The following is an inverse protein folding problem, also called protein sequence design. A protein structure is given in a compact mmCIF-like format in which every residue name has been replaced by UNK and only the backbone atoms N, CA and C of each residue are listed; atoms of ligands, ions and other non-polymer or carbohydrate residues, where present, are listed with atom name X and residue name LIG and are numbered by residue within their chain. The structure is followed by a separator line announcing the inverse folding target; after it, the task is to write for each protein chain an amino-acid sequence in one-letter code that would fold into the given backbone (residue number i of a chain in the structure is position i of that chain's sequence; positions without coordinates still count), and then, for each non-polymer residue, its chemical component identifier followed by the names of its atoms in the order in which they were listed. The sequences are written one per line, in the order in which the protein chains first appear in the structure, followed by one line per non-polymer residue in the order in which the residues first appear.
data_IF_359749660162
#
_entry.id   IF_359749660162
#
_cell.length_a   1.000
_cell.length_b   1.000
_cell.length_c   1.000
_cell.angle_alpha   90.00
_cell.angle_beta   90.00
_cell.angle_gamma   90.00
#
_symmetry.space_group_name_H-M   'P 1'
#
loop_
_entity.id
_entity.type
_entity.pdbx_description
1 polymer ?
#
# COMPACT_ATOMS: atom_id res chain seq x y z
N UNK A 1 -31.61 -6.05 21.41
CA UNK A 1 -30.63 -6.86 20.21
C UNK A 1 -30.58 -5.93 18.97
N UNK A 2 -29.56 -4.79 18.51
CA UNK A 2 -29.64 -4.63 17.36
C UNK A 2 -29.30 -5.44 16.68
N UNK A 3 -30.40 -4.88 15.64
CA UNK A 3 -30.15 -6.01 13.96
C UNK A 3 -28.81 -5.93 13.68
N UNK A 4 -28.25 -6.87 12.95
CA UNK A 4 -26.99 -7.18 12.46
C UNK A 4 -27.21 -5.97 10.78
N UNK A 5 -26.33 -5.04 10.90
CA UNK A 5 -25.74 -4.11 9.76
C UNK A 5 -25.68 -4.62 8.71
N UNK A 6 -26.21 -4.84 7.53
CA UNK A 6 -26.13 -5.54 6.29
C UNK A 6 -24.91 -5.01 5.45
N UNK A 7 -24.73 -5.36 4.41
CA UNK A 7 -23.31 -4.58 3.82
C UNK A 7 -23.93 -3.50 3.36
N UNK A 8 -25.13 -3.32 2.96
CA UNK A 8 -26.26 -2.83 2.07
C UNK A 8 -26.46 -0.98 3.03
N UNK A 9 -25.77 -1.52 4.23
CA UNK A 9 -26.35 -0.15 5.02
C UNK A 9 -25.49 0.49 5.80
N UNK A 10 -24.07 0.42 4.87
CA UNK A 10 -22.85 1.33 5.69
C UNK A 10 -22.94 2.32 4.53
N UNK A 11 -22.18 1.88 3.33
CA UNK A 11 -21.97 3.29 2.28
C UNK A 11 -23.30 4.03 2.34
N UNK A 12 -22.63 5.16 1.43
CA UNK A 12 -23.63 5.98 0.91
C UNK A 12 -23.64 7.53 2.41
N UNK A 13 -24.85 8.21 1.84
CA UNK A 13 -24.97 9.18 2.79
C UNK A 13 -26.46 9.75 2.86
N UNK A 14 -26.71 10.80 3.36
CA UNK A 14 -27.87 11.53 3.05
C UNK A 14 -27.51 12.84 2.29
N UNK A 15 -29.02 12.97 1.87
CA UNK A 15 -28.63 14.94 1.37
C UNK A 15 -27.73 15.80 1.83
N UNK A 16 -28.08 15.83 3.21
CA UNK A 16 -27.54 16.57 3.93
C UNK A 16 -26.12 16.27 4.41
N UNK A 17 -25.71 15.52 3.82
CA UNK A 17 -24.55 15.26 4.39
C UNK A 17 -23.49 16.66 3.56
N UNK A 18 -22.55 17.20 3.59
CA UNK A 18 -21.67 17.83 3.64
C UNK A 18 -20.22 17.51 3.67
N UNK A 19 -19.51 16.35 4.10
CA UNK A 19 -18.40 15.87 3.65
C UNK A 19 -18.55 14.28 3.12
N UNK A 20 -17.63 14.24 2.06
CA UNK A 20 -17.31 12.91 1.23
C UNK A 20 -16.24 12.75 1.45
N UNK A 21 -16.34 11.28 1.80
CA UNK A 21 -14.95 10.57 1.98
C UNK A 21 -15.13 8.90 0.89
N UNK A 22 -14.05 9.08 0.41
CA UNK A 22 -13.67 8.73 -0.49
C UNK A 22 -12.69 7.30 0.00
N UNK A 23 -13.26 5.55 0.04
CA UNK A 23 -12.63 4.83 0.66
C UNK A 23 -12.19 3.84 -1.05
N UNK A 24 -10.67 3.50 -1.20
CA UNK A 24 -9.72 3.29 -2.21
C UNK A 24 -9.27 1.63 -2.15
N UNK A 25 -9.72 0.39 -2.33
CA UNK A 25 -9.36 -0.54 -2.58
C UNK A 25 -7.91 -1.00 -3.08
N UNK A 26 -7.43 -1.94 -2.77
CA UNK A 26 -5.55 -2.42 -3.28
C UNK A 26 -6.30 -3.30 -4.24
N UNK A 27 -5.10 -3.95 -4.44
CA UNK A 27 -4.59 -4.95 -6.00
C UNK A 27 -5.55 -5.86 -5.99
N UNK A 28 -6.64 -6.50 -6.80
CA UNK A 28 -7.47 -7.50 -7.00
C UNK A 28 -8.47 -7.30 -5.99
N UNK A 29 -8.60 -6.23 -5.07
CA UNK A 29 -9.66 -5.92 -4.26
C UNK A 29 -10.70 -5.93 -5.28
N UNK A 30 -11.78 -5.62 -4.40
CA UNK A 30 -13.64 -4.65 -5.00
C UNK A 30 -13.48 -3.93 -3.48
N UNK A 31 -15.03 -3.57 -3.21
CA UNK A 31 -15.07 -2.13 -2.12
C UNK A 31 -15.52 -3.23 -1.04
N UNK A 32 -16.01 -4.20 -0.85
CA UNK A 32 -16.22 -4.67 0.32
C UNK A 32 -14.89 -4.96 0.90
N UNK A 33 -13.61 -4.74 0.44
CA UNK A 33 -12.29 -4.62 1.60
C UNK A 33 -12.48 -3.75 2.34
N UNK A 34 -12.78 -2.97 1.94
CA UNK A 34 -13.33 -1.10 2.73
C UNK A 34 -14.39 -1.09 3.33
N UNK A 35 -15.53 -2.17 3.40
CA UNK A 35 -16.41 -2.40 4.80
C UNK A 35 -16.13 -2.29 5.75
N UNK A 36 -15.13 -2.64 6.06
CA UNK A 36 -14.80 -2.04 7.83
C UNK A 36 -14.40 -0.54 7.91
N UNK A 37 -13.55 -0.06 6.96
CA UNK A 37 -13.23 1.04 7.33
C UNK A 37 -14.01 2.03 7.12
N UNK A 38 -15.24 1.56 6.15
CA UNK A 38 -16.63 2.04 6.15
C UNK A 38 -17.38 2.69 7.50
N UNK A 39 -17.81 1.28 7.89
CA UNK A 39 -18.08 0.93 9.01
C UNK A 39 -17.54 1.53 10.71
N UNK A 40 -16.19 1.59 10.24
CA UNK A 40 -15.44 2.53 11.66
C UNK A 40 -15.96 3.70 11.37
N UNK A 41 -15.89 4.35 10.13
CA UNK A 41 -16.55 5.47 10.15
C UNK A 41 -18.06 5.75 10.50
N UNK A 42 -19.11 4.94 10.02
CA UNK A 42 -20.31 5.11 10.09
C UNK A 42 -20.42 5.01 11.88
N UNK A 43 -19.94 4.03 12.44
CA UNK A 43 -19.90 3.98 13.99
C UNK A 43 -19.98 5.19 14.58
N UNK A 44 -19.40 6.38 14.09
CA UNK A 44 -18.96 7.85 14.51
C UNK A 44 -19.47 9.21 14.13
N UNK A 45 -19.99 8.35 13.02
CA UNK A 45 -20.87 9.77 12.12
C UNK A 45 -21.48 9.27 11.69
N UNK A 46 -22.75 9.95 11.59
CA UNK A 46 -24.26 9.70 11.37
C UNK A 46 -24.27 10.08 9.32
N UNK A 47 -25.11 9.28 8.56
CA UNK A 47 -25.62 10.13 7.53
C UNK A 47 -25.53 11.41 6.96
N UNK A 48 -26.24 12.25 7.87
CA UNK A 48 -26.39 13.55 7.48
C UNK A 48 -24.75 14.05 7.66
N UNK A 49 -24.11 13.84 8.52
CA UNK A 49 -22.36 14.06 8.67
C UNK A 49 -21.60 13.71 7.55
N UNK A 50 -21.51 12.26 7.11
CA UNK A 50 -20.36 12.00 6.37
C UNK A 50 -21.31 10.70 5.09
N UNK A 51 -20.69 11.66 4.17
CA UNK A 51 -21.14 10.96 2.84
C UNK A 51 -19.89 9.48 2.72
N UNK A 52 -20.11 8.45 2.68
CA UNK A 52 -19.14 7.42 2.19
C UNK A 52 -18.81 7.01 0.88
N UNK A 53 -18.14 6.83 0.19
CA UNK A 53 -18.37 6.44 -1.08
C UNK A 53 -17.21 5.21 -1.02
N UNK A 54 -17.03 3.86 -1.26
CA UNK A 54 -16.16 2.60 -1.89
C UNK A 54 -16.45 3.06 -3.31
N UNK A 55 -15.00 2.96 -3.46
CA UNK A 55 -14.74 2.78 -4.72
C UNK A 55 -14.93 1.57 -5.97
N UNK A 56 -15.71 1.68 -7.04
CA UNK A 56 -16.48 0.78 -7.65
C UNK A 56 -15.94 0.50 -8.79
N UNK A 57 -14.99 1.35 -9.21
CA UNK A 57 -14.68 1.46 -11.07
C UNK A 57 -13.40 0.48 -11.40
N UNK A 58 -12.62 0.30 -9.85
CA UNK A 58 -11.53 -0.20 -10.07
C UNK A 58 -11.71 -1.85 -9.55
N UNK A 59 -12.43 -2.29 -9.61
CA UNK A 59 -12.70 -3.55 -9.18
C UNK A 59 -11.73 -4.75 -9.58
N UNK A 60 -11.16 -5.43 -8.95
CA UNK A 60 -11.02 -7.15 -9.44
C UNK A 60 -9.49 -6.60 -10.78
N UNK A 61 -9.78 -7.19 -11.70
CA UNK A 61 -9.26 -7.35 -13.17
C UNK A 61 -8.87 -5.35 -13.58
N UNK A 62 -9.62 -5.09 -13.18
CA UNK A 62 -9.34 -3.45 -13.84
C UNK A 62 -7.99 -2.85 -12.63
N UNK A 63 -7.89 -3.51 -11.72
CA UNK A 63 -6.98 -2.81 -10.85
C UNK A 63 -5.44 -3.58 -11.68
N UNK A 64 -5.02 -4.16 -12.73
CA UNK A 64 -4.03 -4.40 -13.59
C UNK A 64 -3.82 -3.59 -14.73
N UNK A 65 -4.63 -2.25 -14.72
CA UNK A 65 -4.36 -1.53 -15.73
C UNK A 65 -3.17 -0.01 -14.72
N UNK A 66 -2.93 -0.01 -13.87
CA UNK A 66 -2.35 0.66 -14.05
C UNK A 66 -2.44 1.55 -12.19
N UNK A 67 -2.00 2.54 -11.93
CA UNK A 67 -2.07 3.50 -10.92
C UNK A 67 -2.24 4.87 -11.62
N UNK A 68 -2.01 4.92 -12.99
CA UNK A 68 -2.47 6.13 -13.55
C UNK A 68 -4.08 5.80 -13.75
N UNK A 69 -4.41 5.09 -14.54
CA UNK A 69 -5.80 4.32 -15.41
C UNK A 69 -6.68 4.55 -13.95
N UNK A 70 -6.06 3.69 -12.82
CA UNK A 70 -6.80 3.75 -11.41
C UNK A 70 -7.37 4.72 -11.14
N UNK A 71 -6.34 6.02 -11.38
CA UNK A 71 -6.61 7.60 -10.43
C UNK A 71 -7.33 7.94 -11.44
N UNK A 72 -7.31 8.02 -12.95
CA UNK A 72 -8.17 8.49 -13.16
C UNK A 72 -9.68 8.18 -13.49
N UNK A 73 -10.32 6.66 -13.10
CA UNK A 73 -11.40 6.41 -13.14
C UNK A 73 -12.00 6.83 -11.61
N UNK A 74 -11.19 6.60 -10.35
CA UNK A 74 -11.54 7.31 -8.94
C UNK A 74 -11.81 8.62 -9.39
N UNK A 75 -11.17 9.67 -10.03
CA UNK A 75 -11.06 10.84 -10.50
C UNK A 75 -12.56 11.16 -11.11
N UNK A 76 -12.83 10.66 -11.94
CA UNK A 76 -14.15 10.72 -12.60
C UNK A 76 -15.33 10.21 -11.83
N UNK A 77 -14.78 8.77 -10.75
CA UNK A 77 -16.34 8.70 -10.21
C UNK A 77 -16.38 9.60 -8.73
N UNK A 78 -15.69 9.85 -8.33
CA UNK A 78 -15.58 11.37 -7.38
C UNK A 78 -16.41 12.59 -8.15
N UNK A 79 -15.83 12.70 -9.15
CA UNK A 79 -16.53 13.80 -10.21
C UNK A 79 -17.91 13.49 -10.70
N UNK A 80 -18.73 12.67 -11.22
CA UNK A 80 -19.77 11.61 -11.31
C UNK A 80 -20.54 12.00 -9.82
N UNK A 81 -19.90 11.43 -8.69
CA UNK A 81 -20.72 11.68 -7.28
C UNK A 81 -20.64 12.92 -6.64
N UNK A 82 -20.04 14.12 -6.88
CA UNK A 82 -20.31 15.44 -6.49
C UNK A 82 -21.39 16.05 -7.64
N UNK A 83 -21.21 15.73 -8.30
CA UNK A 83 -22.93 16.05 -9.54
C UNK A 83 -23.84 15.56 -8.86
N UNK A 84 -23.91 13.96 -8.90
CA UNK A 84 -25.21 13.83 -8.35
C UNK A 84 -25.48 13.57 -6.81
N UNK A 85 -24.97 14.23 -5.73
CA UNK A 85 -25.34 15.36 -5.09
C UNK A 85 -25.95 15.93 -5.02
N UNK A 86 -25.49 17.16 -6.04
CA UNK A 86 -25.54 18.59 -6.27
C UNK A 86 -27.19 18.32 -6.87
N UNK A 87 -27.36 17.80 -7.79
CA UNK A 87 -28.53 17.14 -8.22
C UNK A 87 -29.80 16.74 -7.48
N UNK A 88 -29.22 15.91 -6.61
CA UNK A 88 -30.28 15.34 -5.78
C UNK A 88 -30.82 16.52 -4.44
N UNK A 89 -29.88 18.18 -4.27
CA UNK A 89 -29.97 19.20 -3.62
C UNK A 89 -28.93 19.60 -2.62
N UNK A 90 -28.32 18.55 -2.87
CA UNK A 90 -26.94 18.35 -1.45
C UNK A 90 -26.33 19.18 -1.89
N UNK A 91 -24.88 19.46 -1.16
CA UNK A 91 -23.39 20.47 -1.19
C UNK A 91 -22.86 19.73 -0.15
N UNK A 92 -21.89 19.02 -0.93
CA UNK A 92 -20.25 18.76 -0.69
C UNK A 92 -19.28 20.00 0.02
N UNK A 93 -19.11 19.81 0.86
CA UNK A 93 -17.73 21.64 1.11
C UNK A 93 -16.85 20.46 2.11
N UNK A 94 -16.62 19.48 2.28
CA UNK A 94 -15.31 18.90 2.78
C UNK A 94 -15.17 17.34 2.02
N UNK A 95 -13.99 17.14 1.91
CA UNK A 95 -13.26 16.18 1.45
C UNK A 95 -12.41 15.33 1.86
N UNK A 96 -12.91 13.69 1.92
CA UNK A 96 -11.22 12.97 2.45
C UNK A 96 -11.54 11.74 1.63
N UNK A 97 -10.47 10.82 1.55
CA UNK A 97 -9.71 9.88 0.89
C UNK A 97 -8.92 8.95 1.63
N UNK A 98 -9.24 7.95 1.12
CA UNK A 98 -8.70 6.45 2.38
C UNK A 98 -8.15 5.67 1.18
N UNK A 99 -6.94 5.58 1.26
CA UNK A 99 -6.33 4.27 0.47
C UNK A 99 -6.10 2.97 1.53
N UNK A 100 -6.27 1.72 0.75
CA UNK A 100 -5.16 0.67 1.33
C UNK A 100 -4.54 0.13 0.08
N UNK A 101 -3.53 -0.22 0.69
CA UNK A 101 -2.61 -1.08 -0.33
C UNK A 101 -2.54 -0.42 -1.53
N UNK A 102 -2.34 -0.68 -2.85
CA UNK A 102 -2.17 -0.11 -3.93
C UNK A 102 -3.27 1.18 -4.15
N UNK A 103 -4.54 1.37 -3.64
CA UNK A 103 -5.52 2.11 -3.46
C UNK A 103 -5.17 3.44 -2.87
N UNK A 104 -3.73 3.39 -1.69
CA UNK A 104 -3.16 4.62 -1.54
C UNK A 104 -2.25 5.18 -2.54
N UNK A 105 -1.78 4.55 -3.25
CA UNK A 105 -0.91 4.88 -4.80
C UNK A 105 -2.29 5.21 -5.62
N UNK A 106 -3.08 4.71 -5.82
CA UNK A 106 -4.43 5.44 -6.58
C UNK A 106 -4.90 6.53 -6.39
N UNK A 107 -4.84 6.82 -4.97
CA UNK A 107 -5.60 7.99 -4.05
C UNK A 107 -4.43 9.25 -4.10
N UNK A 108 -3.20 9.15 -4.39
CA UNK A 108 -2.31 9.69 -4.35
C UNK A 108 -2.35 10.38 -6.41
N UNK A 109 -2.58 9.33 -7.45
CA UNK A 109 -2.69 10.10 -8.58
C UNK A 109 -4.44 10.92 -8.88
N UNK A 110 -5.15 9.83 -8.35
CA UNK A 110 -6.53 10.96 -8.58
C UNK A 110 -6.72 12.19 -7.86
N UNK A 111 -6.38 12.52 -6.44
CA UNK A 111 -5.96 13.79 -6.06
C UNK A 111 -5.36 15.08 -6.62
N UNK A 112 -4.15 14.44 -7.48
CA UNK A 112 -3.41 15.59 -8.79
C UNK A 112 -4.20 15.85 -9.72
N UNK A 113 -5.30 14.63 -9.89
CA UNK A 113 -5.97 15.10 -11.14
C UNK A 113 -6.82 16.21 -10.66
N UNK A 114 -7.57 16.05 -9.36
CA UNK A 114 -9.16 16.55 -8.39
C UNK A 114 -8.29 18.12 -8.71
N UNK A 115 -6.83 18.25 -8.00
CA UNK A 115 -6.11 19.23 -8.08
C UNK A 115 -5.88 19.94 -9.81
N UNK A 116 -5.39 19.12 -10.45
CA UNK A 116 -5.24 20.27 -12.05
C UNK A 116 -7.03 20.59 -12.64
N UNK A 117 -7.73 19.50 -12.23
CA UNK A 117 -9.17 20.26 -12.46
C UNK A 117 -9.94 21.38 -11.86
N UNK A 118 -8.75 21.77 -10.35
CA UNK A 118 -9.48 22.71 -9.63
C UNK A 118 -10.73 22.46 -8.92
N UNK A 119 -10.98 21.35 -8.76
CA UNK A 119 -12.00 20.56 -8.44
C UNK A 119 -12.14 20.67 -6.53
N UNK A 120 -10.42 20.60 -5.86
CA UNK A 120 -10.09 21.13 -5.05
C UNK A 120 -10.12 22.46 -4.55
N UNK A 121 -9.95 23.25 -5.71
CA UNK A 121 -10.54 24.77 -4.59
C UNK A 121 -12.19 25.19 -3.95
N UNK A 122 -13.12 24.48 -4.30
CA UNK A 122 -14.25 24.58 -3.86
C UNK A 122 -14.66 23.63 -2.79
N UNK A 123 -13.68 22.91 -2.39
CA UNK A 123 -13.76 21.97 -1.32
C UNK A 123 -12.65 22.13 -0.30
N UNK A 124 -13.01 22.35 1.18
CA UNK A 124 -11.92 21.90 2.42
C UNK A 124 -11.24 20.42 2.54
N UNK A 125 -10.38 20.08 2.06
CA UNK A 125 -9.64 19.12 1.97
C UNK A 125 -9.07 18.66 3.53
N UNK A 126 -9.66 17.45 4.09
CA UNK A 126 -9.75 17.55 5.51
C UNK A 126 -8.78 16.16 5.58
N UNK A 127 -8.80 15.30 5.24
CA UNK A 127 -8.05 13.56 5.57
C UNK A 127 -7.64 13.23 4.04
N UNK A 128 -6.16 12.73 3.92
CA UNK A 128 -5.63 11.84 3.00
C UNK A 128 -4.76 10.88 3.91
N UNK A 129 -5.88 9.31 4.34
CA UNK A 129 -5.22 8.43 4.79
C UNK A 129 -4.81 7.14 3.88
N UNK A 130 -3.80 6.79 4.67
CA UNK A 130 -3.14 5.50 3.87
C UNK A 130 -2.95 4.24 5.04
N UNK A 131 -3.32 3.14 4.43
CA UNK A 131 -3.24 1.75 5.13
C UNK A 131 -2.15 0.70 4.46
N UNK A 132 -1.21 0.48 4.76
CA UNK A 132 -0.25 -0.46 4.22
C UNK A 132 -0.07 -0.11 3.14
N UNK A 133 -0.02 1.25 2.47
CA UNK A 133 0.49 1.80 0.95
C UNK A 133 1.29 1.76 0.58
N UNK A 134 2.33 1.04 -0.09
CA UNK A 134 3.73 1.05 -0.71
C UNK A 134 4.15 2.21 -1.57
N UNK A 135 4.27 3.37 -0.75
CA UNK A 135 4.53 5.03 -1.52
C UNK A 135 6.06 5.11 -1.89
N UNK A 136 6.98 3.90 -1.89
CA UNK A 136 8.07 3.78 -1.94
C UNK A 136 8.24 2.29 -3.40
N UNK A 137 7.01 1.92 -3.41
CA UNK A 137 6.91 1.08 -4.13
C UNK A 137 7.40 -0.38 -3.58
N UNK A 138 7.39 -1.68 -3.70
CA UNK A 138 8.02 -3.05 -3.48
C UNK A 138 8.82 -3.34 -3.49
N UNK A 139 9.70 -2.62 -4.53
CA UNK A 139 11.06 -3.60 -4.44
C UNK A 139 11.63 -3.70 -2.90
N UNK A 140 12.64 -4.72 -3.46
CA UNK A 140 13.17 -4.98 -1.32
C UNK A 140 14.13 -4.62 -2.01
N UNK A 141 14.93 -4.36 -0.97
CA UNK A 141 16.56 -3.65 -0.61
C UNK A 141 17.41 -4.79 -1.02
N UNK A 142 18.14 -4.43 -2.43
CA UNK A 142 18.75 -5.68 -2.56
C UNK A 142 20.09 -5.45 -3.58
N UNK A 143 21.67 -5.74 -3.13
CA UNK A 143 22.95 -5.86 -3.71
C UNK A 143 22.97 -6.61 -4.91
N UNK A 144 23.27 -6.60 -6.59
CA UNK A 144 23.46 -7.77 -6.81
C UNK A 144 22.64 -7.71 -8.46
N UNK A 145 23.26 -8.16 -9.53
CA UNK A 145 22.94 -7.88 -10.62
C UNK A 145 22.02 -9.23 -11.39
N UNK A 146 22.33 -10.23 -11.03
CA UNK A 146 21.86 -11.78 -11.44
C UNK A 146 20.33 -11.73 -10.51
N UNK A 147 19.99 -11.05 -9.75
CA UNK A 147 18.36 -10.84 -9.14
C UNK A 147 17.86 -9.76 -9.58
N UNK A 148 18.04 -8.91 -10.52
CA UNK A 148 17.32 -7.68 -11.12
C UNK A 148 16.80 -8.59 -12.10
N UNK A 149 17.87 -9.35 -13.04
CA UNK A 149 16.82 -10.17 -14.20
C UNK A 149 15.13 -10.76 -13.47
N UNK A 150 15.46 -11.19 -12.18
CA UNK A 150 13.82 -11.46 -11.66
C UNK A 150 13.11 -10.67 -11.76
N UNK A 151 13.74 -9.48 -10.79
CA UNK A 151 12.63 -8.46 -10.44
C UNK A 151 12.57 -7.97 -11.86
N UNK A 152 12.90 -7.74 -12.89
CA UNK A 152 12.81 -6.90 -14.43
C UNK A 152 11.57 -8.22 -15.21
N UNK A 153 12.21 -8.92 -14.99
CA UNK A 153 10.95 -10.68 -15.70
C UNK A 153 9.98 -10.87 -14.79
N UNK A 154 9.69 -10.81 -13.33
CA UNK A 154 9.13 -11.08 -12.45
C UNK A 154 7.96 -9.81 -12.91
N UNK A 155 8.45 -8.65 -12.64
CA UNK A 155 7.61 -7.43 -12.94
C UNK A 155 7.02 -6.79 -14.06
N UNK A 156 8.06 -7.46 -15.45
CA UNK A 156 7.69 -7.36 -16.87
C UNK A 156 6.69 -8.18 -16.67
N UNK A 157 6.31 -9.24 -16.68
CA UNK A 157 5.03 -10.13 -16.54
C UNK A 157 3.52 -9.79 -15.52
N UNK A 158 4.06 -8.94 -14.70
CA UNK A 158 3.10 -8.79 -13.82
C UNK A 158 1.74 -7.81 -13.49
N UNK A 159 1.49 -7.02 -15.13
CA UNK A 159 0.92 -6.04 -15.73
C UNK A 159 1.57 -4.92 -15.39
N UNK A 160 0.62 -3.54 -16.33
CA UNK A 160 1.22 -2.40 -15.74
C UNK A 160 1.59 -1.70 -14.29
N UNK A 161 0.09 -2.04 -13.56
CA UNK A 161 0.20 -2.14 -12.05
C UNK A 161 1.73 -2.81 -11.21
N UNK A 162 1.96 -3.80 -11.85
CA UNK A 162 3.39 -4.62 -11.27
C UNK A 162 4.24 -3.88 -11.59
N UNK A 163 4.82 -3.36 -12.69
CA UNK A 163 5.76 -2.87 -13.26
C UNK A 163 6.20 -1.64 -12.69
N UNK A 164 4.72 -0.53 -12.09
CA UNK A 164 5.00 1.04 -11.67
C UNK A 164 5.23 0.59 -10.22
N UNK A 165 4.91 -0.43 -9.41
CA UNK A 165 4.45 -0.75 -7.93
C UNK A 165 6.63 -1.42 -8.01
N UNK A 166 6.71 -1.82 -9.02
CA UNK A 166 8.70 -2.41 -8.78
C UNK A 166 9.20 -1.52 -9.29
N UNK A 167 8.87 0.02 -9.44
CA UNK A 167 9.40 1.30 -10.25
C UNK A 167 10.13 0.61 -11.18
N UNK A 168 9.96 -0.01 -12.46
CA UNK A 168 10.59 -0.20 -13.40
C UNK A 168 9.38 0.16 -14.97
N UNK A 169 8.99 0.99 -14.59
CA UNK A 169 8.15 1.68 -15.87
C UNK A 169 8.72 2.78 -15.40
N UNK A 170 8.27 3.72 -17.05
CA UNK A 170 8.88 5.01 -17.61
C UNK A 170 7.08 5.81 -17.83
N UNK A 171 6.97 6.43 -17.09
CA UNK A 171 6.08 7.35 -16.46
C UNK A 171 6.38 8.51 -17.70
N UNK A 172 5.44 8.45 -19.24
CA UNK A 172 5.30 9.43 -20.34
C UNK A 172 7.15 9.66 -20.39
N UNK A 173 7.18 10.74 -20.95
CA UNK A 173 8.51 11.11 -21.17
C UNK A 173 9.03 12.05 -20.11
N UNK A 174 8.91 11.30 -18.74
CA UNK A 174 10.13 11.96 -17.76
C UNK A 174 11.24 10.95 -17.67
N UNK A 175 11.43 9.87 -18.72
CA UNK A 175 12.22 9.13 -17.94
C UNK A 175 12.24 8.74 -16.42
N UNK A 176 11.55 9.12 -15.53
CA UNK A 176 11.81 8.64 -14.09
C UNK A 176 10.00 8.08 -14.41
N UNK A 177 10.31 6.45 -13.34
CA UNK A 177 9.21 5.98 -12.56
C UNK A 177 8.21 6.51 -11.89
N UNK A 178 6.37 6.51 -12.05
CA UNK A 178 5.63 7.23 -12.01
C UNK A 178 5.59 7.27 -10.62
N UNK A 179 6.07 6.32 -9.63
CA UNK A 179 5.79 7.09 -8.10
C UNK A 179 7.02 7.98 -7.74
N UNK A 180 8.21 8.07 -8.33
CA UNK A 180 8.85 9.20 -8.63
C UNK A 180 8.67 10.55 -8.78
N UNK A 181 7.33 10.45 -10.15
CA UNK A 181 6.89 11.62 -10.51
C UNK A 181 5.72 11.69 -9.54
N UNK A 182 5.15 10.91 -8.70
CA UNK A 182 4.09 10.96 -7.94
C UNK A 182 4.51 12.18 -6.43
N UNK A 183 5.91 11.79 -6.33
CA UNK A 183 6.50 12.55 -5.19
C UNK A 183 7.13 13.76 -5.47
N UNK A 184 7.41 13.73 -6.49
CA UNK A 184 8.30 14.95 -7.43
C UNK A 184 7.20 16.76 -6.80
N UNK A 185 8.17 17.31 -6.02
CA UNK A 185 7.32 18.39 -5.15
C UNK A 185 6.95 19.13 -5.84
N UNK A 186 7.22 19.13 -7.61
CA UNK A 186 6.70 20.71 -8.22
C UNK A 186 5.72 20.18 -9.14
N UNK A 187 5.32 18.54 -8.88
CA UNK A 187 4.00 17.59 -9.36
C UNK A 187 2.96 18.43 -8.92
N UNK A 188 2.12 18.27 -9.88
CA UNK A 188 0.38 18.08 -9.39
C UNK A 188 -0.27 17.41 -7.99
N UNK A 189 0.54 16.18 -8.23
CA UNK A 189 0.62 15.36 -7.46
C UNK A 189 0.34 15.43 -5.87
N UNK A 190 1.86 16.22 -5.61
CA UNK A 190 2.41 16.52 -4.56
C UNK A 190 1.47 18.33 -4.52
N UNK A 191 1.22 18.64 -5.39
CA UNK A 191 0.50 19.79 -5.14
C UNK A 191 -1.49 20.11 -4.38
N UNK A 192 -1.62 18.80 -4.90
CA UNK A 192 -3.06 18.14 -4.44
C UNK A 192 -2.80 17.22 -2.84
N UNK A 193 -2.13 17.08 -2.63
CA UNK A 193 -1.63 16.00 -1.27
C UNK A 193 -1.28 17.28 -0.28
N UNK A 194 -0.43 18.31 -0.63
CA UNK A 194 -0.39 19.46 0.27
C UNK A 194 -1.82 20.41 0.95
N UNK A 195 -2.83 20.30 -0.14
CA UNK A 195 -3.76 20.82 0.17
C UNK A 195 -4.91 20.04 1.67
N UNK A 196 -4.67 18.79 1.82
CA UNK A 196 -5.24 17.88 2.54
C UNK A 196 -4.88 18.82 4.25
N UNK A 197 -5.73 18.87 4.99
CA UNK A 197 -5.65 19.38 6.66
C UNK A 197 -4.35 18.24 6.71
N UNK A 198 -4.67 17.01 7.39
CA UNK A 198 -4.28 15.70 7.51
C UNK A 198 -3.74 15.20 6.88
N UNK A 199 -2.98 14.51 6.57
CA UNK A 199 -2.14 13.14 6.09
C UNK A 199 -1.58 12.23 6.75
N UNK A 200 -2.36 11.51 6.88
CA UNK A 200 -2.10 9.68 8.04
C UNK A 200 -1.83 8.71 7.42
N UNK A 201 -0.69 7.71 8.26
CA UNK A 201 -0.91 6.71 7.30
C UNK A 201 -0.41 5.72 8.71
N UNK A 202 -0.78 4.40 8.53
CA UNK A 202 -0.60 3.39 9.06
C UNK A 202 0.39 2.31 8.23
N UNK A 203 0.69 2.00 9.11
CA UNK A 203 1.94 0.84 8.41
C UNK A 203 2.43 -0.11 9.02
N UNK A 204 1.67 -1.34 8.77
CA UNK A 204 2.78 -2.80 9.91
C UNK A 204 3.84 -3.10 9.89
N UNK A 205 4.43 -3.15 11.12
CA UNK A 205 6.06 -3.04 11.46
C UNK A 205 6.42 -4.69 11.16
N UNK A 206 5.53 -5.66 11.26
CA UNK A 206 5.66 -7.12 10.86
C UNK A 206 4.44 -7.90 10.40
N UNK A 207 5.30 -9.12 9.77
CA UNK A 207 3.85 -9.53 9.48
C UNK A 207 3.59 -9.15 8.29
N UNK A 208 3.80 -8.11 7.32
CA UNK A 208 3.69 -7.39 6.24
C UNK A 208 3.46 -7.89 5.06
N UNK A 209 3.89 -9.03 4.42
CA UNK A 209 4.80 -8.95 3.37
C UNK A 209 4.62 -9.06 1.97
N UNK A 210 3.19 -8.30 1.64
CA UNK A 210 3.14 -7.39 0.87
C UNK A 210 3.64 -5.98 0.71
N UNK A 211 3.47 -5.22 1.91
CA UNK A 211 4.11 -3.96 2.01
C UNK A 211 4.60 -3.73 3.17
N UNK A 212 6.38 -3.84 2.80
CA UNK A 212 7.28 -3.92 3.84
C UNK A 212 7.15 -2.57 4.36
N UNK A 213 7.33 -2.82 5.67
CA UNK A 213 7.37 -1.39 6.95
C UNK A 213 8.15 -0.02 5.79
N UNK A 214 9.14 -0.57 5.58
CA UNK A 214 9.70 1.27 5.25
C UNK A 214 9.25 1.81 4.30
N UNK A 215 8.21 0.63 3.21
CA UNK A 215 7.49 1.48 1.96
C UNK A 215 6.18 2.37 2.52
N UNK A 216 5.65 1.47 3.58
CA UNK A 216 4.44 2.03 3.91
C UNK A 216 5.04 3.36 4.98
N UNK A 217 5.68 2.89 5.59
CA UNK A 217 6.19 4.48 6.63
C UNK A 217 7.07 5.23 5.77
N UNK A 218 7.38 5.46 5.07
CA UNK A 218 7.98 6.47 4.00
C UNK A 218 9.18 6.47 5.05
N UNK A 219 10.00 5.72 5.29
CA UNK A 219 11.43 5.28 5.66
C UNK A 219 12.66 4.81 5.12
N UNK A 220 14.25 5.40 5.46
CA UNK A 220 15.22 4.15 5.21
C UNK A 220 15.65 3.34 6.38
N UNK A 221 14.78 3.33 7.30
CA UNK A 221 15.46 2.28 8.11
C UNK A 221 13.95 1.59 8.91
N UNK A 222 14.72 0.03 9.17
CA UNK A 222 13.48 -0.72 9.37
C UNK A 222 14.16 -1.34 10.65
N UNK A 223 13.62 -0.94 11.44
CA UNK A 223 13.93 -1.59 13.05
C UNK A 223 13.44 -2.71 13.40
N UNK A 224 12.55 -2.99 12.70
CA UNK A 224 10.91 -4.30 12.87
C UNK A 224 11.89 -5.45 12.35
N UNK A 225 12.89 -5.64 12.26
CA UNK A 225 13.60 -6.83 11.25
C UNK A 225 14.00 -7.73 12.27
N UNK A 226 13.84 -7.75 13.45
CA UNK A 226 14.21 -8.02 14.91
C UNK A 226 13.77 -7.86 16.02
N UNK A 227 12.46 -7.68 16.15
CA UNK A 227 12.28 -7.80 17.39
C UNK A 227 12.38 -8.08 18.72
N UNK A 228 13.75 -8.53 18.34
CA UNK A 228 14.41 -9.23 19.83
C UNK A 228 15.02 -7.73 20.38
N UNK A 229 15.65 -7.13 19.18
CA UNK A 229 16.86 -6.06 19.71
C UNK A 229 16.10 -4.92 19.86
N UNK A 230 14.68 -4.92 19.75
CA UNK A 230 13.73 -3.37 19.82
C UNK A 230 12.91 -3.42 21.11
N UNK A 231 12.89 -2.54 22.14
CA UNK A 231 11.49 -2.41 22.66
C UNK A 231 10.44 -1.53 22.43
N UNK A 232 9.10 -1.93 22.19
CA UNK A 232 8.16 -1.06 21.32
C UNK A 232 7.42 -0.37 22.06
N UNK A 233 6.80 1.06 22.23
CA UNK A 233 6.85 1.74 23.04
C UNK A 233 4.98 1.94 22.18
N UNK A 234 4.30 1.77 22.88
CA UNK A 234 3.05 1.80 22.56
C UNK A 234 2.14 3.19 22.91
N UNK A 235 1.58 3.57 21.88
CA UNK A 235 0.82 4.59 22.00
C UNK A 235 -0.13 4.65 23.37
N UNK A 236 -0.59 5.74 24.27
CA UNK A 236 -1.59 5.36 25.39
C UNK A 236 -3.04 5.31 24.74
N UNK A 237 -3.44 4.39 25.55
CA UNK A 237 -4.93 4.18 25.17
C UNK A 237 -5.46 2.94 23.99
N UNK A 238 -3.91 3.11 23.50
CA UNK A 238 -4.06 1.84 22.60
C UNK A 238 -3.16 0.74 22.30
N UNK A 239 -3.02 0.13 23.70
CA UNK A 239 -1.88 -0.46 24.22
C UNK A 239 -2.01 -1.73 23.31
N UNK A 240 -0.82 -2.25 23.06
CA UNK A 240 -0.66 -3.64 21.98
C UNK A 240 -1.06 -3.48 20.56
N UNK A 241 -1.22 -2.92 20.12
CA UNK A 241 -1.88 -2.47 18.76
C UNK A 241 -0.95 -1.16 18.12
N UNK A 242 -1.43 -0.17 18.47
CA UNK A 242 -0.35 1.49 17.98
C UNK A 242 0.88 1.53 18.58
N UNK A 243 1.98 1.55 18.03
CA UNK A 243 2.75 2.34 18.68
C UNK A 243 2.78 3.66 18.68
N UNK A 244 3.54 4.81 19.14
CA UNK A 244 4.20 6.37 19.80
C UNK A 244 4.54 6.90 18.13
N UNK A 245 4.01 7.66 17.88
CA UNK A 245 4.22 8.21 16.45
C UNK A 245 5.62 8.80 16.45
N UNK A 246 6.14 9.67 17.33
CA UNK A 246 7.06 10.55 17.92
C UNK A 246 8.16 9.22 18.53
N UNK A 247 8.25 8.38 19.20
CA UNK A 247 9.16 7.10 20.12
C UNK A 247 8.52 5.84 19.84
N UNK A 248 8.58 5.17 18.53
CA UNK A 248 8.17 3.97 18.61
C UNK A 248 8.86 2.89 19.12
N UNK A 249 10.00 3.31 18.80
CA UNK A 249 10.99 2.10 19.72
C UNK A 249 12.25 2.76 20.54
N UNK A 250 12.67 1.73 21.68
CA UNK A 250 13.70 1.84 22.49
C UNK A 250 14.62 0.99 21.77
N UNK A 251 15.81 1.10 21.49
CA UNK A 251 17.04 -0.22 21.22
C UNK A 251 17.33 -0.82 22.55
N UNK A 252 17.60 -1.67 22.16
CA UNK A 252 18.09 -2.70 23.63
C UNK A 252 19.95 -2.47 23.19
N UNK A 253 20.13 -2.00 24.73
CA UNK A 253 21.72 -2.52 24.71
C UNK A 253 22.44 -3.93 24.67
N UNK A 254 23.22 -4.02 23.20
CA UNK A 254 23.35 -5.35 22.84
C UNK A 254 23.87 -5.81 23.77
N UNK A 255 23.61 -6.50 25.02
CA UNK A 255 24.32 -7.65 25.82
C UNK A 255 25.58 -8.54 24.83
N UNK A 256 26.25 -8.88 25.07
CA UNK A 256 27.26 -9.25 24.38
C UNK A 256 27.34 -10.67 24.34
N UNK A 257 26.91 -11.43 23.85
CA UNK A 257 26.16 -12.85 24.05
C UNK A 257 27.38 -13.25 23.41
N UNK A 258 28.03 -13.99 23.68
CA UNK A 258 29.07 -14.78 23.12
C UNK A 258 28.28 -16.27 22.49
N UNK A 259 28.02 -16.62 21.32
CA UNK A 259 27.74 -17.31 20.39
C UNK A 259 28.58 -18.43 20.25
N UNK A 260 28.49 -19.17 20.87
CA UNK A 260 29.18 -20.81 20.46
C UNK A 260 28.43 -21.36 21.15
N UNK A 261 27.19 -22.08 20.86
CA UNK A 261 25.99 -22.77 20.85
C UNK A 261 25.89 -23.07 19.91
N UNK A 262 26.20 -24.06 18.94
CA UNK A 262 26.03 -25.07 18.17
C UNK A 262 24.19 -25.91 18.41
N UNK A 263 23.37 -25.00 17.55
CA UNK A 263 21.81 -25.84 17.74
C UNK A 263 21.56 -26.73 17.18
N UNK A 264 21.22 -27.68 17.79
CA UNK A 264 21.03 -29.19 18.01
C UNK A 264 19.52 -28.72 17.80
N UNK A 265 18.61 -27.96 17.50
CA UNK A 265 17.12 -27.86 16.86
C UNK A 265 16.86 -27.79 15.39
N UNK A 266 18.00 -27.05 14.55
CA UNK A 266 17.90 -27.33 13.34
C UNK A 266 17.83 -28.68 12.44
N UNK A 267 18.25 -29.41 13.39
CA UNK A 267 18.13 -31.15 12.66
C UNK A 267 16.93 -31.94 12.83
N UNK A 268 16.26 -31.18 14.09
CA UNK A 268 14.97 -31.68 14.12
C UNK A 268 14.13 -31.50 13.37
N UNK A 269 13.66 -29.62 12.86
CA UNK A 269 12.96 -29.70 12.57
C UNK A 269 12.66 -29.75 10.81
N UNK A 270 14.17 -29.91 10.24
CA UNK A 270 14.00 -30.42 9.01
C UNK A 270 13.10 -31.99 8.74
N UNK A 271 13.25 -32.80 9.39
CA UNK A 271 12.52 -33.90 9.66
C UNK A 271 11.12 -34.27 9.60
N UNK A 272 10.37 -32.66 10.07
CA UNK A 272 8.90 -32.81 10.20
C UNK A 272 8.58 -32.10 8.21
N UNK A 273 9.22 -31.74 7.93
CA UNK A 273 9.04 -31.20 6.36
C UNK A 273 8.62 -31.73 5.01
N UNK A 274 8.84 -32.58 5.53
CA UNK A 274 8.72 -34.12 3.98
C UNK A 274 7.43 -33.59 3.57
N UNK A 275 6.20 -33.83 3.91
CA UNK A 275 5.12 -33.41 3.05
C UNK A 275 5.05 -31.88 2.37
N UNK A 276 5.66 -31.27 3.23
CA UNK A 276 5.63 -29.43 3.10
C UNK A 276 6.60 -29.25 1.52
N UNK A 277 7.84 -29.91 1.58
CA UNK A 277 8.54 -29.80 0.35
C UNK A 277 8.46 -30.51 -0.48
N UNK A 278 6.99 -31.83 -0.58
CA UNK A 278 6.34 -32.28 -1.87
C UNK A 278 5.53 -30.68 -2.32
N UNK A 279 4.77 -30.57 -1.44
CA UNK A 279 3.76 -29.20 -1.64
C UNK A 279 4.40 -28.07 -2.23
N UNK A 280 5.19 -27.90 -1.61
CA UNK A 280 6.31 -26.58 -2.29
C UNK A 280 7.32 -26.37 -4.05
N UNK A 281 7.51 -28.23 -3.96
CA UNK A 281 8.46 -28.29 -5.16
C UNK A 281 7.18 -28.81 -6.40
N UNK A 282 6.49 -29.94 -6.14
CA UNK A 282 5.41 -29.62 -7.37
C UNK A 282 4.29 -29.22 -7.70
N UNK A 283 3.25 -28.37 -6.52
CA UNK A 283 2.06 -27.85 -6.44
C UNK A 283 2.76 -26.03 -7.04
N UNK A 284 3.50 -25.54 -6.13
CA UNK A 284 4.31 -24.00 -6.73
C UNK A 284 4.64 -23.99 -8.08
N UNK A 285 5.38 -24.66 -8.57
CA UNK A 285 5.81 -24.70 -9.82
C UNK A 285 4.61 -24.38 -11.04
N UNK A 286 3.35 -25.38 -10.48
CA UNK A 286 2.49 -25.67 -11.05
C UNK A 286 1.27 -24.52 -11.39
N UNK A 287 1.46 -23.82 -9.94
CA UNK A 287 0.70 -22.58 -9.79
C UNK A 287 1.53 -21.41 -10.22
N UNK A 288 2.43 -21.43 -10.02
CA UNK A 288 3.27 -20.24 -11.08
C UNK A 288 3.14 -20.24 -12.24
N UNK A 289 3.03 -21.16 -12.78
CA UNK A 289 3.14 -21.70 -14.63
C UNK A 289 1.89 -20.87 -14.92
N UNK A 290 0.80 -21.87 -14.05
CA UNK A 290 -0.77 -20.96 -14.41
C UNK A 290 -0.66 -19.39 -14.04
N UNK A 291 -0.33 -19.11 -13.02
CA UNK A 291 0.18 -17.35 -12.52
C UNK A 291 0.16 -16.68 -13.85
N UNK A 292 1.79 -17.46 -14.38
CA UNK A 292 2.43 -16.40 -15.35
C UNK A 292 1.78 -16.77 -16.59
N UNK A 293 0.90 -17.60 -17.29
CA UNK A 293 -0.01 -17.66 -18.25
C UNK A 293 -1.14 -16.77 -17.91
N UNK A 294 -1.80 -16.87 -16.82
CA UNK A 294 -3.18 -15.86 -16.15
C UNK A 294 -2.41 -14.50 -16.33
N UNK A 295 -1.30 -14.35 -15.54
CA UNK A 295 -1.02 -12.66 -15.70
C UNK A 295 -0.77 -12.48 -17.46
N UNK A 296 0.10 -13.56 -18.18
CA UNK A 296 0.32 -13.29 -19.27
C UNK A 296 -1.33 -12.32 -20.25
N UNK A 297 -2.59 -13.01 -19.77
CA UNK A 297 -3.82 -13.42 -20.51
C UNK A 297 -3.81 -11.82 -19.84
N UNK A 298 -4.27 -11.15 -18.63
CA UNK A 298 -4.52 -9.99 -18.09
C UNK A 298 -3.44 -9.08 -18.47
N UNK A 299 -2.45 -9.12 -18.93
CA UNK A 299 -1.61 -7.85 -19.65
C UNK A 299 -1.98 -7.44 -20.87
N UNK A 300 -2.44 -8.49 -21.45
CA UNK A 300 -3.02 -8.52 -23.05
C UNK A 300 -4.34 -7.78 -23.21
N UNK A 301 -5.40 -8.36 -22.05
CA UNK A 301 -6.60 -7.66 -21.90
C UNK A 301 -6.41 -6.39 -21.22
N UNK A 302 -5.42 -6.09 -20.11
CA UNK A 302 -5.07 -4.60 -19.50
C UNK A 302 -4.91 -3.68 -20.62
N UNK A 303 -3.56 -4.21 -21.59
CA UNK A 303 -3.32 -3.49 -22.87
C UNK A 303 -4.16 -3.39 -23.93
N UNK A 304 -5.59 -3.83 -24.42
CA UNK A 304 -6.32 -3.57 -25.03
C UNK A 304 -7.38 -2.71 -24.28
N UNK A 305 -7.71 -2.99 -23.06
CA UNK A 305 -8.42 -1.80 -21.98
C UNK A 305 -7.77 -0.37 -22.25
N UNK A 306 -6.52 -0.39 -22.23
CA UNK A 306 -5.33 0.86 -21.99
C UNK A 306 -5.66 1.38 -23.05
N UNK A 307 -5.04 1.00 -24.29
CA UNK A 307 -5.44 0.97 -25.76
C UNK A 307 -6.96 1.60 -25.99
N UNK A 308 -8.06 0.91 -25.75
CA UNK A 308 -9.89 1.63 -25.82
C UNK A 308 -9.73 2.73 -24.72
N UNK A 309 -9.22 2.96 -23.92
CA UNK A 309 -9.48 4.29 -22.91
C UNK A 309 -8.46 5.43 -23.44
N UNK A 310 -7.40 5.14 -24.41
CA UNK A 310 -6.52 6.47 -24.91
C UNK A 310 -7.22 6.61 -26.14
N UNK A 311 -7.73 5.52 -26.80
CA UNK A 311 -8.54 5.88 -28.01
C UNK A 311 -9.88 7.03 -27.80
N UNK A 312 -10.49 6.50 -26.72
CA UNK A 312 -11.82 7.74 -26.60
C UNK A 312 -12.82 6.98 -26.64
N UNK A 313 -12.65 5.52 -27.27
CA UNK A 313 -13.42 4.42 -27.26
C UNK A 313 -14.34 3.43 -26.28
N UNK A 314 -13.63 3.84 -24.83
CA UNK A 314 -14.01 3.20 -24.06
C UNK A 314 -15.36 4.23 -23.02
N UNK A 315 -16.34 4.24 -23.97
CA UNK A 315 -17.51 4.26 -23.30
C UNK A 315 -18.19 3.32 -22.15
N UNK A 316 -17.95 4.16 -20.95
CA UNK A 316 -18.55 3.85 -19.81
C UNK A 316 -19.65 2.41 -19.47
N UNK A 317 -19.26 1.10 -20.47
CA UNK A 317 -20.06 0.06 -20.05
C UNK A 317 -19.24 -1.03 -19.13
N UNK A 318 -19.66 -0.99 -18.13
CA UNK A 318 -19.36 -1.59 -16.83
C UNK A 318 -20.50 -2.73 -16.50
N UNK A 319 -21.20 -3.20 -17.26
CA UNK A 319 -22.14 -3.97 -17.34
C UNK A 319 -21.60 -5.59 -17.91
N UNK A 320 -20.25 -5.26 -18.59
CA UNK A 320 -19.61 -6.71 -19.40
C UNK A 320 -18.82 -7.37 -18.07
N UNK A 321 -18.46 -8.30 -17.57
CA UNK A 321 -18.00 -9.30 -16.77
C UNK A 321 -18.16 -9.12 -15.43
N UNK A 322 -19.51 -9.90 -14.93
CA UNK A 322 -19.76 -10.54 -14.04
C UNK A 322 -18.81 -11.64 -13.92
N UNK A 323 -17.81 -12.16 -13.35
CA UNK A 323 -16.82 -13.39 -13.06
C UNK A 323 -17.78 -14.23 -12.37
N UNK A 324 -17.39 -15.53 -13.15
CA UNK A 324 -17.88 -16.73 -11.87
C UNK A 324 -17.16 -17.04 -11.08
N UNK A 325 -17.50 -17.47 -9.77
CA UNK A 325 -16.71 -17.91 -8.62
C UNK A 325 -15.80 -18.36 -8.79
N UNK A 326 -15.39 -19.66 -9.62
CA UNK A 326 -14.35 -20.41 -9.50
C UNK A 326 -12.87 -19.36 -9.69
N UNK A 327 -13.19 -18.24 -9.58
CA UNK A 327 -11.55 -17.42 -10.23
C UNK A 327 -10.89 -16.45 -8.84
N UNK A 328 -11.57 -17.02 -7.95
CA UNK A 328 -11.43 -16.50 -6.47
C UNK A 328 -10.16 -17.19 -5.61
N UNK A 329 -10.34 -18.26 -5.77
CA UNK A 329 -8.98 -19.21 -5.64
C UNK A 329 -7.50 -19.20 -6.34
N UNK A 330 -7.55 -19.03 -7.81
CA UNK A 330 -6.73 -18.23 -8.17
C UNK A 330 -6.04 -17.42 -7.60
N UNK A 331 -6.87 -15.89 -7.78
CA UNK A 331 -6.54 -14.72 -6.76
C UNK A 331 -5.92 -15.03 -5.45
N UNK A 332 -6.79 -15.73 -4.61
CA UNK A 332 -6.00 -15.57 -3.52
C UNK A 332 -4.26 -16.92 -3.80
N UNK A 333 -4.67 -17.93 -4.71
CA UNK A 333 -3.29 -18.55 -4.61
C UNK A 333 -2.52 -17.53 -5.18
N UNK A 334 -2.31 -16.35 -6.49
CA UNK A 334 -1.54 -15.14 -6.80
C UNK A 334 -0.95 -14.02 -6.06
N UNK A 335 -1.86 -13.46 -5.39
CA UNK A 335 -1.48 -13.13 -3.63
C UNK A 335 -0.25 -13.80 -2.65
N UNK A 336 -1.16 -15.20 -2.55
CA UNK A 336 -0.11 -15.70 -1.77
C UNK A 336 1.21 -16.53 -2.25
N UNK A 337 1.77 -16.73 -4.04
CA UNK A 337 2.84 -15.97 -4.40
C UNK A 337 3.51 -15.16 -4.63
N UNK A 338 2.49 -13.91 -4.26
CA UNK A 338 3.52 -12.71 -4.35
C UNK A 338 3.84 -12.34 -3.03
N UNK A 339 2.87 -12.70 -1.89
CA UNK A 339 3.66 -12.62 -0.83
C UNK A 339 5.17 -13.13 -0.44
N UNK A 340 5.04 -14.77 -0.56
CA UNK A 340 6.18 -15.40 -0.48
C UNK A 340 7.60 -15.08 -1.29
N UNK A 341 7.37 -14.50 -2.94
CA UNK A 341 8.09 -13.68 -3.37
C UNK A 341 8.77 -12.84 -2.91
N UNK A 342 7.78 -11.90 -2.33
CA UNK A 342 8.32 -10.58 -1.60
C UNK A 342 9.30 -10.79 -0.18
N UNK A 343 8.55 -11.85 0.42
CA UNK A 343 9.18 -12.46 1.57
C UNK A 343 10.42 -13.41 1.59
N UNK A 344 10.69 -13.82 0.58
CA UNK A 344 11.63 -14.16 0.18
C UNK A 344 12.90 -14.10 0.52
N UNK A 345 12.91 -12.27 -0.16
CA UNK A 345 14.03 -11.43 -0.46
C UNK A 345 14.25 -10.97 0.79
N UNK A 346 15.83 -11.24 1.42
CA UNK A 346 16.33 -10.98 2.49
C UNK A 346 16.44 -8.81 2.03
N UNK A 347 16.03 -8.20 3.05
CA UNK A 347 15.95 -6.86 3.06
C UNK A 347 17.88 -6.47 3.02
N UNK A 348 18.17 -5.78 2.41
CA UNK A 348 20.12 -5.38 2.05
C UNK A 348 20.23 -4.28 2.89
N UNK A 349 21.44 -3.67 4.02
CA UNK A 349 21.32 -2.91 4.40
C UNK A 349 22.84 -2.27 3.75
N UNK A 350 22.91 -0.56 3.47
CA UNK A 350 24.10 -0.20 3.50
C UNK A 350 25.46 -1.10 4.52
N UNK A 351 26.72 -1.80 4.37
CA UNK A 351 27.55 -1.77 4.90
C UNK A 351 28.47 -0.95 4.78
N UNK A 352 29.36 -1.28 5.82
CA UNK A 352 30.73 -0.07 6.14
C UNK A 352 31.86 -0.48 5.02
N UNK A 353 32.19 -1.87 3.85
CA UNK A 353 32.98 -1.79 3.05
C UNK A 353 31.94 -2.84 2.51
N UNK A 354 32.13 -2.12 0.95
CA UNK A 354 32.41 -3.02 -0.22
C UNK A 354 31.73 -1.93 -1.67
N UNK A 355 32.98 -1.88 -2.44
CA UNK A 355 33.66 -0.92 -3.48
C UNK A 355 32.68 -1.62 -4.65
N UNK A 356 31.69 -2.68 -4.82
CA UNK A 356 31.85 -3.06 -6.11
C UNK A 356 30.54 -2.77 -6.60
N UNK A 357 30.06 -2.15 -6.19
CA UNK A 357 27.87 -1.59 -6.39
C UNK A 357 28.73 -0.31 -7.11
N UNK A 358 29.51 0.53 -7.50
CA UNK A 358 29.37 1.99 -8.36
C UNK A 358 29.13 2.13 -9.72
N UNK A 359 29.67 0.50 -9.90
CA UNK A 359 29.55 0.83 -11.85
C UNK A 359 28.19 1.17 -12.18
N UNK A 360 26.77 0.74 -11.76
CA UNK A 360 25.72 0.66 -12.05
C UNK A 360 25.23 2.04 -12.56
N UNK A 361 25.25 3.22 -11.18
CA UNK A 361 24.93 4.49 -11.15
C UNK A 361 25.26 5.61 -11.36
N UNK A 362 24.73 7.08 -12.22
CA UNK A 362 25.14 7.76 -12.29
C UNK A 362 26.05 8.52 -11.23
N UNK A 363 26.74 9.76 -11.83
CA UNK A 363 27.98 10.22 -11.27
C UNK A 363 27.40 11.33 -9.80
N UNK A 364 25.99 11.84 -10.03
CA UNK A 364 25.06 12.30 -8.80
C UNK A 364 24.37 11.26 -7.94
N UNK A 365 23.85 10.30 -8.21
CA UNK A 365 23.78 8.84 -7.64
C UNK A 365 24.80 8.51 -6.75
N UNK A 366 25.65 8.47 -7.20
CA UNK A 366 26.87 8.43 -6.48
C UNK A 366 27.64 8.87 -4.86
N UNK A 367 26.87 10.22 -5.40
CA UNK A 367 27.55 10.98 -4.32
C UNK A 367 26.45 10.81 -3.08
N UNK A 368 25.35 11.00 -3.73
CA UNK A 368 24.09 10.54 -2.47
C UNK A 368 24.40 9.33 -1.70
N UNK A 369 24.22 8.36 -2.96
CA UNK A 369 24.54 6.87 -1.97
C UNK A 369 25.82 7.06 -0.76
N UNK A 370 27.03 7.36 -1.03
CA UNK A 370 27.95 7.79 -0.18
C UNK A 370 27.74 8.52 0.93
N UNK A 371 26.86 9.48 0.52
CA UNK A 371 26.44 10.33 1.82
C UNK A 371 25.76 9.78 2.94
N UNK A 372 24.52 9.10 2.26
CA UNK A 372 23.40 7.70 2.80
C UNK A 372 24.24 6.64 3.93
N UNK A 373 25.47 6.45 3.09
CA UNK A 373 26.24 5.28 4.05
C UNK A 373 26.58 6.07 5.05
N UNK A 374 27.93 6.86 4.90
CA UNK A 374 28.52 7.74 5.64
C UNK A 374 27.60 8.01 7.35
N UNK A 375 26.33 8.42 7.12
CA UNK A 375 25.00 8.96 8.05
C UNK A 375 24.71 7.91 8.90
N UNK A 376 24.83 6.67 7.84
CA UNK A 376 24.07 5.37 8.68
C UNK A 376 24.86 5.09 9.97
N UNK A 377 24.08 4.88 11.15
CA UNK A 377 24.12 4.51 12.27
C UNK A 377 24.00 2.78 12.36
N UNK A 378 25.00 2.81 13.59
CA UNK A 378 25.11 0.95 13.61
C UNK A 378 23.76 0.43 14.55
N UNK A 379 23.66 1.19 15.03
CA UNK A 379 21.60 1.53 15.77
C UNK A 379 20.68 1.57 15.02
N UNK A 380 20.45 1.67 13.53
CA UNK A 380 19.54 1.90 13.08
C UNK A 380 19.94 2.19 11.29
N UNK A 381 20.13 0.67 10.74
CA UNK A 381 21.05 0.41 9.50
C UNK A 381 20.25 1.32 8.58
N UNK A 382 20.73 2.35 7.88
CA UNK A 382 19.98 2.55 6.56
C UNK A 382 19.89 1.30 5.49
N UNK A 383 18.51 1.38 4.75
CA UNK A 383 18.47 0.13 3.76
C UNK A 383 19.29 1.17 2.32
N UNK A 384 19.39 -0.39 1.73
CA UNK A 384 20.21 0.13 0.44
C UNK A 384 18.88 0.29 -0.64
N UNK A 385 18.29 1.17 -0.82
CA UNK A 385 17.72 2.27 -1.08
C UNK A 385 18.08 2.45 -2.81
N UNK A 386 17.22 3.00 -4.21
CA UNK A 386 17.68 3.36 -5.15
C UNK A 386 17.68 5.10 -4.94
N UNK A 387 18.12 6.06 -5.44
CA UNK A 387 18.46 7.17 -5.79
C UNK A 387 16.88 7.97 -5.88
N UNK A 388 15.73 7.50 -6.39
CA UNK A 388 14.39 7.61 -6.49
C UNK A 388 13.99 7.78 -5.40
N UNK A 389 13.70 6.39 -4.56
CA UNK A 389 13.60 6.06 -3.32
C UNK A 389 14.04 6.92 -2.12
N UNK A 390 15.08 7.70 -2.26
CA UNK A 390 15.65 8.48 -1.36
C UNK A 390 15.38 9.67 -1.47
N UNK A 391 15.20 10.40 -2.65
CA UNK A 391 14.43 11.15 -3.20
C UNK A 391 12.84 11.49 -3.01
N UNK A 392 12.08 10.59 -2.83
CA UNK A 392 10.78 10.10 -2.74
C UNK A 392 10.21 10.33 -1.04
N UNK A 393 11.46 9.58 -0.27
CA UNK A 393 11.38 9.77 1.14
C UNK A 393 11.11 11.18 1.54
N UNK A 394 12.22 11.67 0.93
CA UNK A 394 12.87 13.06 1.27
C UNK A 394 11.29 14.18 1.18
N UNK A 395 10.99 14.14 -0.09
CA UNK A 395 9.71 14.82 -0.64
C UNK A 395 8.47 14.51 0.21
N UNK A 396 8.05 13.79 0.51
CA UNK A 396 6.68 12.75 0.84
C UNK A 396 7.14 13.26 2.59
N UNK A 397 8.36 13.60 2.99
CA UNK A 397 8.53 13.98 4.47
C UNK A 397 8.14 15.29 4.39
N UNK A 398 8.32 16.05 3.63
CA UNK A 398 8.14 17.62 3.63
C UNK A 398 6.43 18.04 3.60
N UNK A 399 5.90 17.20 3.08
CA UNK A 399 4.48 17.51 3.20
C UNK A 399 3.63 17.08 4.68
N UNK A 400 4.51 16.33 5.67
CA UNK A 400 3.63 16.66 7.04
C UNK A 400 3.12 15.32 7.36
N UNK A 401 3.22 14.53 7.26
CA UNK A 401 2.96 13.17 7.59
C UNK A 401 3.00 12.24 9.11
N UNK A 402 1.49 12.42 9.36
CA UNK A 402 1.71 11.45 10.87
C UNK A 402 1.31 9.75 10.79
N UNK A 403 2.74 9.37 10.72
CA UNK A 403 2.80 8.31 10.81
C UNK A 403 2.87 7.28 12.00
N UNK A 404 1.54 5.85 12.25
CA UNK A 404 1.32 5.20 13.00
C UNK A 404 1.63 3.82 12.94
N UNK A 405 2.84 3.20 13.06
CA UNK A 405 3.55 1.82 13.35
C UNK A 405 2.26 1.17 13.94
N UNK A 406 1.93 0.17 13.12
CA UNK A 406 0.84 -1.04 14.03
C UNK A 406 1.43 -2.52 13.85
N UNK A 407 1.17 -2.89 14.99
CA UNK A 407 1.87 -3.96 15.34
C UNK A 407 0.63 -5.30 15.89
N UNK A 408 0.21 -5.64 14.30
CA UNK A 408 -0.67 -6.81 14.50
C UNK A 408 -0.68 -7.88 14.96
N UNK A 409 -0.68 -8.50 16.18
CA UNK A 409 0.12 -9.72 16.60
C UNK A 409 -1.15 -11.35 16.59
N UNK A 410 -2.46 -10.84 16.02
CA UNK A 410 -3.28 -11.91 16.60
C UNK A 410 -3.24 -12.78 15.27
N UNK A 411 -2.57 -12.18 14.29
CA UNK A 411 -2.86 -13.01 13.11
C UNK A 411 -1.20 -12.47 11.85
N UNK A 412 -1.07 -13.51 11.27
CA UNK A 412 -0.17 -13.43 10.87
C UNK A 412 -0.15 -12.81 9.08
N UNK A 413 -1.10 -12.39 8.30
CA UNK A 413 -1.23 -11.25 7.59
C UNK A 413 -1.72 -10.16 7.99
N UNK A 414 -0.33 -9.55 8.30
CA UNK A 414 -1.18 -7.91 8.63
C UNK A 414 -1.80 -7.02 7.68
N UNK A 415 -1.42 -7.36 6.40
CA UNK A 415 -1.61 -6.49 5.49
C UNK A 415 -3.46 -6.90 5.12
N UNK A 416 -3.90 -7.44 5.46
CA UNK A 416 -5.44 -7.92 4.90
C UNK A 416 -5.68 -7.63 6.72
N UNK A 417 -4.95 -7.59 8.14
CA UNK A 417 -5.68 -7.36 9.00
C UNK A 417 -5.83 -5.84 9.16
N UNK A 418 -4.77 -5.07 8.98
CA UNK A 418 -5.09 -3.74 9.16
C UNK A 418 -6.24 -2.97 8.83
N UNK A 419 -7.02 -3.33 8.11
CA UNK A 419 -8.38 -2.61 7.36
C UNK A 419 -9.42 -3.70 7.62
N UNK A 420 -8.95 -4.96 8.37
CA UNK A 420 -10.16 -6.15 8.49
C UNK A 420 -10.46 -6.65 7.27
N UNK A 421 -9.85 -7.19 6.84
CA UNK A 421 -10.84 -7.41 5.29
C UNK A 421 -11.68 -8.47 5.49
N UNK A 422 -11.51 -9.19 6.54
CA UNK A 422 -12.48 -10.22 6.95
C UNK A 422 -12.96 -10.14 8.29
N UNK A 423 -14.12 -10.30 8.54
CA UNK A 423 -14.67 -10.65 10.00
C UNK A 423 -14.27 -11.51 10.93
N UNK A 424 -12.96 -11.46 11.32
CA UNK A 424 -12.46 -12.58 12.00
C UNK A 424 -12.01 -11.91 13.60
N UNK A 425 -12.47 -12.66 14.64
CA UNK A 425 -11.81 -12.59 15.91
C UNK A 425 -10.26 -12.65 15.82
N UNK A 426 -9.44 -13.29 14.77
CA UNK A 426 -8.31 -12.61 14.89
C UNK A 426 -7.61 -11.90 14.11
N UNK A 427 -8.88 -10.68 13.55
CA UNK A 427 -8.33 -9.72 12.80
C UNK A 427 -8.51 -8.51 13.98
N UNK A 428 -9.15 -8.68 15.11
CA UNK A 428 -9.36 -8.06 16.07
C UNK A 428 -8.52 -6.48 16.32
N UNK A 429 -7.19 -6.59 16.24
CA UNK A 429 -6.22 -6.03 16.83
C UNK A 429 -6.72 -4.40 15.23
N UNK A 430 -6.60 -4.98 13.86
CA UNK A 430 -6.91 -4.14 13.01
C UNK A 430 -8.02 -3.17 13.56
N UNK A 431 -9.35 -3.75 14.14
CA UNK A 431 -10.17 -2.64 14.75
C UNK A 431 -10.09 -1.58 15.60
N UNK A 432 -9.01 -1.94 16.76
CA UNK A 432 -7.86 -0.47 17.38
C UNK A 432 -7.73 0.09 16.44
N UNK A 433 -7.19 0.07 15.06
CA UNK A 433 -6.44 0.75 14.12
C UNK A 433 -8.18 1.51 13.59
N UNK A 434 -8.82 0.92 13.25
CA UNK A 434 -9.82 1.47 12.30
C UNK A 434 -10.76 2.27 13.94
N UNK A 435 -10.62 1.87 14.64
CA UNK A 435 -11.30 2.89 15.94
C UNK A 435 -10.47 4.38 15.86
N UNK A 436 -9.34 4.32 16.54
CA UNK A 436 -8.37 5.34 16.07
C UNK A 436 -8.17 6.16 15.14
N UNK A 437 -8.34 5.49 13.88
CA UNK A 437 -8.09 6.49 12.75
C UNK A 437 -10.02 7.06 12.26
N UNK A 438 -11.19 6.56 12.46
CA UNK A 438 -12.16 7.51 12.76
C UNK A 438 -12.82 7.98 14.35
N UNK A 439 -11.69 8.20 15.18
CA UNK A 439 -11.94 9.04 16.43
C UNK A 439 -11.23 9.87 16.42
N UNK A 440 -9.55 9.63 16.21
CA UNK A 440 -8.59 10.45 16.26
C UNK A 440 -8.29 11.42 15.16
N UNK A 441 -7.66 10.19 14.32
CA UNK A 441 -7.47 10.76 13.02
C UNK A 441 -8.30 11.00 11.98
N UNK A 442 -9.48 11.18 11.63
CA UNK A 442 -10.18 11.69 10.89
C UNK A 442 -11.09 12.95 11.31
N UNK A 443 -10.73 13.94 10.50
CA UNK A 443 -11.34 15.42 10.74
C UNK A 443 -12.75 15.24 9.92
N UNK A 444 -13.65 15.97 10.70
CA UNK A 444 -15.12 16.14 10.06
C UNK A 444 -15.33 17.70 9.90
#
# INVERSE_FOLDING_TARGET
MSKPVLLEDVPGGSVHATHLCILVHGLWGNPSHMRNVAKALRDEYSEDELYILPVEKNRGNFTYDGIEIGGERVCAEIEDKLRSIEEQGGKITKFSIAGYSLGGLVSRYAVGLLYAKKILDDLECMNFTTFASPHLGVRTPHKGWLNNVWNVLGARTLSISGRQLFTIDTFRDTNRPLLAVLADPDSIFMSGLKKFNRRTLYTNIVNDRSVLHYTSAITKHDPYTDLGNVNLNYLKGYESVILDPDHPIVLRPKLQQDTLLIDHAALRKCIKSIPLIVTVGVIIPIVVVVFIVYSAIQTVRSANRIKAHESGEAGLKIEEYRMPLRIKQIREGVEHAYEVLNSSQKQQYFSASNSEDELVYGVGDRKLLKKERRISDPGQPTLALTHDQFEMIENLDAVGWRKFPVHIQKHRHSHAAIVVRMDKESFADGWVVLKHFARIEFLV
#
